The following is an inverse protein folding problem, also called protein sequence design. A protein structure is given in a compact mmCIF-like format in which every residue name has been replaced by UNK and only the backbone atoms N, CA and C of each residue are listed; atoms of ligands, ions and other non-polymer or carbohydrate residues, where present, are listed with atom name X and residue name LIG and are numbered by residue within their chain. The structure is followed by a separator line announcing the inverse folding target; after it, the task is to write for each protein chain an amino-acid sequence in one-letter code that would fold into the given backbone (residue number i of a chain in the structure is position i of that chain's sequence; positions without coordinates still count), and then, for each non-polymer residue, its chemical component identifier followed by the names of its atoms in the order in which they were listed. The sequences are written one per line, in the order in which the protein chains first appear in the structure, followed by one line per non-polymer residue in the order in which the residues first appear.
data_IF_216811379238
#
_entry.id   IF_216811379238
#
_cell.length_a   1.000
_cell.length_b   1.000
_cell.length_c   1.000
_cell.angle_alpha   90.00
_cell.angle_beta   90.00
_cell.angle_gamma   90.00
#
_symmetry.space_group_name_H-M   'P 1'
#
loop_
_entity.id
_entity.type
_entity.pdbx_description
1 polymer ?
#
# COMPACT_ATOMS: atom_id res chain seq x y z
N UNK A 1 3.97 -22.60 2.51
CA UNK A 1 4.48 -22.06 4.22
C UNK A 1 4.06 -20.39 3.72
N UNK A 2 3.57 -19.94 4.93
CA UNK A 2 2.75 -18.51 5.33
C UNK A 2 4.01 -17.59 5.00
N UNK A 3 3.72 -16.07 5.05
CA UNK A 3 4.76 -14.99 4.61
C UNK A 3 5.15 -14.77 6.11
N UNK A 4 4.28 -15.30 7.16
CA UNK A 4 4.17 -14.97 8.42
C UNK A 4 5.34 -16.14 9.63
N UNK A 5 4.88 -17.80 8.61
CA UNK A 5 5.92 -18.56 9.18
C UNK A 5 7.26 -18.21 9.26
N UNK A 6 7.23 -17.98 8.10
CA UNK A 6 9.03 -17.79 7.42
C UNK A 6 9.40 -16.25 7.72
N UNK A 7 8.57 -15.58 8.13
CA UNK A 7 9.49 -14.38 8.85
C UNK A 7 10.15 -14.30 10.18
N UNK A 8 9.19 -15.20 11.05
CA UNK A 8 9.29 -15.83 12.40
C UNK A 8 10.71 -16.65 12.14
N UNK A 9 11.20 -17.01 11.57
CA UNK A 9 12.90 -17.80 11.33
C UNK A 9 13.51 -17.00 11.28
N UNK A 10 13.68 -15.47 10.73
CA UNK A 10 14.43 -14.75 11.01
C UNK A 10 14.54 -14.32 11.97
N UNK A 11 16.26 -13.26 12.42
CA UNK A 11 16.36 -12.35 13.47
C UNK A 11 15.47 -10.98 13.50
N UNK A 12 14.69 -10.44 15.06
CA UNK A 12 14.08 -9.44 15.37
C UNK A 12 14.22 -8.63 14.58
N UNK A 13 15.53 -7.81 14.33
CA UNK A 13 15.79 -6.64 13.35
C UNK A 13 15.55 -6.73 12.12
N UNK A 14 15.56 -8.16 11.42
CA UNK A 14 15.37 -8.39 9.85
C UNK A 14 13.76 -8.37 10.02
N UNK A 15 12.71 -8.74 10.82
CA UNK A 15 11.58 -8.86 11.33
C UNK A 15 11.04 -7.42 11.10
N UNK A 16 11.73 -6.59 11.96
CA UNK A 16 11.89 -5.27 12.19
C UNK A 16 11.47 -4.51 10.64
N UNK A 17 12.99 -4.48 10.22
CA UNK A 17 13.42 -3.54 8.76
C UNK A 17 12.09 -4.24 7.95
N UNK A 18 11.66 -5.42 7.92
CA UNK A 18 10.64 -6.15 6.82
C UNK A 18 9.58 -5.14 6.87
N UNK A 19 8.91 -5.33 8.16
CA UNK A 19 7.58 -4.77 8.95
C UNK A 19 7.29 -3.09 8.33
N UNK A 20 8.40 -2.52 8.51
CA UNK A 20 8.77 -0.92 8.40
C UNK A 20 8.50 -1.00 6.83
N UNK A 21 8.94 -1.82 5.85
CA UNK A 21 9.43 -1.79 4.85
C UNK A 21 7.83 -2.06 4.37
N UNK A 22 7.34 -2.92 4.35
CA UNK A 22 5.90 -3.01 4.27
C UNK A 22 4.79 -2.36 4.74
N UNK A 23 5.12 -1.81 6.23
CA UNK A 23 4.16 -0.52 6.43
C UNK A 23 4.24 0.49 5.55
N UNK A 24 5.32 1.02 4.76
CA UNK A 24 5.67 2.46 3.95
C UNK A 24 4.48 1.95 2.74
N UNK A 25 4.92 0.50 1.91
CA UNK A 25 4.11 -0.21 1.10
C UNK A 25 2.51 0.44 1.30
N UNK A 26 1.96 -0.51 2.42
CA UNK A 26 0.78 -0.53 2.69
C UNK A 26 0.32 0.46 3.08
N UNK A 27 0.72 1.36 3.50
CA UNK A 27 0.44 3.22 3.52
C UNK A 27 0.02 3.94 2.42
N UNK A 28 0.76 3.96 1.47
CA UNK A 28 1.10 4.08 0.35
C UNK A 28 0.25 2.86 -1.22
N UNK A 29 -0.47 1.95 -0.61
CA UNK A 29 -0.98 0.89 -1.15
C UNK A 29 -1.67 1.09 -2.53
N UNK A 30 -2.72 2.07 -2.48
CA UNK A 30 -3.35 2.18 -3.92
C UNK A 30 -2.81 3.02 -4.87
N UNK A 31 -1.98 3.70 -4.56
CA UNK A 31 -0.75 4.40 -5.13
C UNK A 31 0.43 3.78 -5.85
N UNK A 32 0.57 2.47 -5.31
CA UNK A 32 1.87 1.51 -5.61
C UNK A 32 0.93 0.17 -6.56
N UNK A 33 -0.28 -0.04 -6.69
CA UNK A 33 -0.60 -0.89 -7.23
C UNK A 33 -1.99 0.20 -8.31
N UNK A 34 -1.59 1.06 -8.44
CA UNK A 34 -2.09 2.10 -9.55
C UNK A 34 -0.91 2.55 -10.39
N UNK A 35 0.16 2.11 -10.10
CA UNK A 35 1.03 2.78 -10.85
C UNK A 35 1.35 1.32 -12.14
N UNK A 36 1.07 -0.03 -11.96
CA UNK A 36 0.64 -0.54 -13.28
C UNK A 36 -0.29 -0.11 -14.26
N UNK A 37 -1.74 0.33 -13.22
CA UNK A 37 -3.07 0.50 -13.94
C UNK A 37 -3.38 1.31 -14.35
N UNK A 38 -2.35 2.65 -14.54
CA UNK A 38 -2.97 3.91 -14.69
C UNK A 38 -2.98 3.96 -16.17
N UNK A 39 -2.15 3.52 -16.55
CA UNK A 39 -1.62 3.55 -18.52
C UNK A 39 -2.51 2.99 -18.98
N UNK A 40 -3.12 1.59 -18.10
CA UNK A 40 -3.77 1.09 -18.85
C UNK A 40 -5.43 1.79 -18.78
N UNK A 41 -5.87 2.45 -17.52
CA UNK A 41 -7.12 3.05 -17.54
C UNK A 41 -7.14 4.50 -18.23
N UNK A 42 -5.98 4.91 -18.96
CA UNK A 42 -5.91 6.08 -19.82
C UNK A 42 -5.92 5.62 -21.14
N UNK A 43 -6.12 4.22 -21.57
CA UNK A 43 -6.54 3.81 -23.14
C UNK A 43 -8.20 4.13 -22.79
N UNK A 44 -9.02 3.79 -21.79
CA UNK A 44 -10.72 3.51 -21.63
C UNK A 44 -11.09 5.05 -21.34
N UNK A 45 -10.71 5.82 -20.30
CA UNK A 45 -11.07 6.89 -19.71
C UNK A 45 -9.81 8.37 -20.07
N UNK A 46 -10.56 9.64 -19.83
CA UNK A 46 -9.97 10.57 -19.95
C UNK A 46 -8.64 10.82 -18.76
N UNK A 47 -7.57 10.78 -18.96
CA UNK A 47 -6.58 11.25 -17.88
C UNK A 47 -6.92 11.67 -16.62
N UNK A 48 -7.59 12.50 -16.65
CA UNK A 48 -7.90 14.06 -15.65
C UNK A 48 -9.26 13.42 -14.54
N UNK A 49 -9.82 12.30 -15.33
CA UNK A 49 -10.84 11.44 -14.60
C UNK A 49 -10.36 10.33 -13.83
N UNK A 50 -9.31 9.77 -14.26
CA UNK A 50 -8.60 8.41 -13.91
C UNK A 50 -7.57 8.80 -12.61
N UNK A 51 -6.93 10.58 -13.01
CA UNK A 51 -5.95 10.87 -11.43
C UNK A 51 -6.93 11.54 -10.92
N UNK A 52 -7.89 11.90 -11.13
CA UNK A 52 -8.86 12.50 -9.60
C UNK A 52 -9.63 10.93 -9.26
N UNK A 53 -9.96 9.84 -9.72
CA UNK A 53 -10.49 8.79 -9.10
C UNK A 53 -9.21 7.86 -8.41
N UNK A 54 -7.89 8.20 -8.40
CA UNK A 54 -6.74 7.92 -7.67
C UNK A 54 -6.15 8.72 -6.90
N UNK A 55 -6.89 10.06 -6.62
CA UNK A 55 -7.17 10.56 -5.43
C UNK A 55 -7.52 10.38 -4.49
N UNK A 56 -9.47 10.32 -5.13
CA UNK A 56 -10.13 9.58 -4.05
C UNK A 56 -9.92 8.35 -4.06
N UNK A 57 -9.66 7.37 -4.37
CA UNK A 57 -8.87 5.79 -3.75
C UNK A 57 -8.33 5.90 -2.60
N UNK A 58 -6.83 6.82 -3.02
CA UNK A 58 -6.05 7.34 -1.93
C UNK A 58 -6.53 8.18 -0.82
N UNK A 59 -7.32 8.49 -0.92
CA UNK A 59 -8.11 9.84 0.25
C UNK A 59 -8.75 8.57 0.89
N UNK A 60 -9.69 8.13 0.63
CA UNK A 60 -10.41 6.48 1.38
C UNK A 60 -9.81 5.37 1.86
N UNK A 61 -9.02 5.18 1.57
CA UNK A 61 -7.93 4.47 1.74
C UNK A 61 -7.46 4.62 3.42
N UNK A 62 -6.11 6.20 3.01
CA UNK A 62 -5.98 6.36 4.24
C UNK A 62 -7.12 6.58 5.10
N UNK A 63 -8.32 7.13 5.12
CA UNK A 63 -9.28 7.35 6.07
C UNK A 63 -10.16 6.08 6.50
N UNK A 64 -9.94 5.07 6.05
CA UNK A 64 -11.20 4.38 6.50
C UNK A 64 -10.49 2.67 6.35
N UNK A 65 -9.37 1.91 5.47
CA UNK A 65 -9.00 0.98 5.16
C UNK A 65 -7.73 1.02 5.73
N UNK A 66 -6.61 1.88 5.67
CA UNK A 66 -5.40 1.71 5.83
C UNK A 66 -4.91 0.99 6.95
N UNK A 67 -5.65 0.93 8.72
CA UNK A 67 -6.03 0.75 9.41
C UNK A 67 -6.73 -0.26 9.91
N UNK A 68 -8.12 -0.21 9.63
CA UNK A 68 -9.11 -1.42 9.78
C UNK A 68 -8.83 -2.55 8.91
N UNK A 69 -8.36 -2.58 7.93
CA UNK A 69 -7.61 -3.97 7.54
C UNK A 69 -6.40 -3.86 7.19
N UNK A 70 -5.19 -5.24 8.28
CA UNK A 70 -3.96 -4.69 7.58
C UNK A 70 -3.59 -6.61 7.63
N UNK A 71 -3.05 -6.97 6.60
CA UNK A 71 -2.50 -7.73 6.07
C UNK A 71 -1.03 -8.32 5.49
N UNK A 72 -0.25 -8.46 6.18
CA UNK A 72 1.33 -9.14 5.62
C UNK A 72 1.08 -9.56 4.80
N UNK A 73 0.72 -10.72 4.37
CA UNK A 73 0.96 -11.10 3.01
C UNK A 73 0.33 -10.62 1.27
N UNK A 74 -1.06 -10.02 2.12
CA UNK A 74 -0.73 -8.69 0.52
C UNK A 74 0.23 -8.06 0.39
N UNK A 75 0.67 -7.20 1.71
CA UNK A 75 2.04 -5.96 1.18
C UNK A 75 2.94 -6.83 0.72
N UNK A 76 2.96 -8.37 0.46
CA UNK A 76 4.43 -9.11 -0.02
C UNK A 76 4.01 -9.10 -1.47
N UNK A 77 2.82 -9.22 -1.90
CA UNK A 77 1.93 -9.37 -3.36
C UNK A 77 2.13 -7.95 -4.14
N UNK A 78 2.52 -7.25 -3.40
CA UNK A 78 3.32 -5.38 -3.92
C UNK A 78 4.38 -5.61 -4.94
N UNK A 79 5.38 -6.22 -4.08
CA UNK A 79 6.42 -6.73 -5.24
C UNK A 79 6.24 -7.19 -6.64
N UNK A 80 4.88 -7.57 -6.95
CA UNK A 80 4.55 -8.50 -8.37
C UNK A 80 3.93 -7.19 -9.04
N UNK A 81 3.27 -5.88 -8.28
CA UNK A 81 2.60 -4.85 -8.77
C UNK A 81 4.06 -3.84 -9.14
N UNK A 82 4.95 -3.92 -8.17
CA UNK A 82 6.26 -3.53 -8.68
C UNK A 82 7.09 -3.65 -10.05
N UNK A 83 6.74 -4.86 -10.21
CA UNK A 83 7.70 -4.93 -11.57
C UNK A 83 6.74 -5.09 -12.73
N UNK A 84 5.38 -5.42 -12.46
CA UNK A 84 4.38 -5.21 -13.46
C UNK A 84 4.38 -3.57 -14.51
N UNK A 85 4.35 -2.96 -13.33
CA UNK A 85 4.61 -1.67 -13.95
C UNK A 85 5.41 -1.05 -14.70
N UNK A 86 6.24 -1.64 -15.23
CA UNK A 86 7.83 -1.42 -16.25
C UNK A 86 7.49 -2.05 -17.45
N UNK A 87 6.35 -2.98 -17.47
CA UNK A 87 6.20 -3.43 -18.64
C UNK A 87 4.63 -2.56 -19.28
N UNK A 88 3.96 -2.17 -18.17
CA UNK A 88 2.49 -1.77 -18.64
C UNK A 88 3.06 -0.17 -19.09
N UNK A 89 4.07 0.55 -18.36
CA UNK A 89 4.80 1.62 -18.87
C UNK A 89 4.84 1.66 -20.32
N UNK A 90 5.81 0.73 -20.28
CA UNK A 90 6.65 0.18 -22.20
C UNK A 90 5.57 0.31 -22.76
N UNK A 91 4.73 -0.70 -22.73
CA UNK A 91 3.59 -1.04 -23.91
C UNK A 91 2.34 -0.07 -24.15
N UNK A 92 2.41 0.73 -22.81
CA UNK A 92 1.22 2.00 -23.19
C UNK A 92 2.16 3.30 -23.93
N UNK A 93 3.23 3.42 -23.52
CA UNK A 93 4.36 4.40 -24.58
C UNK A 93 4.13 3.98 -25.63
N UNK A 94 4.78 3.27 -26.00
CA UNK A 94 4.69 2.62 -27.48
C UNK A 94 3.19 2.58 -27.81
N UNK A 95 2.03 2.07 -27.36
CA UNK A 95 0.82 2.46 -27.78
C UNK A 95 0.42 4.06 -28.23
N UNK A 96 1.34 4.54 -27.12
CA UNK A 96 0.21 6.36 -27.03
C UNK A 96 1.62 6.87 -28.17
N UNK A 97 2.94 6.50 -27.73
CA UNK A 97 3.45 7.50 -29.31
C UNK A 97 3.28 7.39 -30.57
N UNK A 98 2.88 5.99 -30.39
CA UNK A 98 2.51 5.51 -31.82
C UNK A 98 1.07 6.13 -32.44
N UNK A 99 0.12 6.55 -31.88
CA UNK A 99 -0.90 7.41 -32.36
C UNK A 99 -0.74 8.99 -32.07
N UNK A 100 0.55 9.18 -31.69
CA UNK A 100 1.00 10.99 -31.60
C UNK A 100 0.29 11.53 -30.51
N UNK A 101 -0.11 10.50 -29.38
CA UNK A 101 -0.69 11.19 -28.02
C UNK A 101 0.81 11.19 -27.15
N UNK A 102 1.09 12.23 -27.45
CA UNK A 102 2.03 12.66 -26.63
C UNK A 102 2.34 12.79 -25.33
N UNK A 103 1.15 13.46 -24.99
CA UNK A 103 0.27 13.77 -23.67
C UNK A 103 0.43 12.30 -22.93
N UNK A 104 -0.62 11.52 -23.32
CA UNK A 104 -0.45 10.46 -22.51
C UNK A 104 0.64 9.07 -22.24
N UNK A 105 1.47 9.32 -23.80
CA UNK A 105 2.39 8.36 -23.57
C UNK A 105 3.22 8.90 -22.66
N UNK A 106 3.60 10.21 -22.47
CA UNK A 106 4.42 10.92 -21.17
C UNK A 106 3.79 10.59 -19.78
N UNK A 107 2.61 10.83 -19.96
CA UNK A 107 1.65 10.73 -18.56
C UNK A 107 1.98 9.10 -17.94
N UNK A 108 1.58 8.33 -19.03
CA UNK A 108 2.19 6.17 -19.19
C UNK A 108 3.70 6.70 -18.17
N UNK A 109 4.61 7.24 -19.13
CA UNK A 109 6.32 7.36 -18.81
C UNK A 109 6.07 7.68 -17.15
N UNK A 110 5.44 8.85 -16.97
CA UNK A 110 5.68 9.24 -15.88
C UNK A 110 4.68 8.99 -14.66
N UNK A 111 4.19 7.54 -14.69
CA UNK A 111 3.17 6.94 -13.95
C UNK A 111 4.25 6.71 -12.75
N UNK A 112 5.40 5.96 -12.20
CA UNK A 112 5.87 5.97 -11.25
C UNK A 112 6.08 6.87 -10.23
N UNK A 113 6.30 7.88 -11.07
CA UNK A 113 6.36 9.55 -10.11
C UNK A 113 5.20 10.22 -9.26
N UNK A 114 3.89 10.22 -10.81
CA UNK A 114 2.72 10.61 -10.29
C UNK A 114 1.99 9.80 -9.27
N UNK A 115 2.15 8.82 -9.25
CA UNK A 115 1.06 7.86 -8.48
C UNK A 115 1.55 7.67 -6.88
N UNK A 116 2.93 7.52 -6.84
CA UNK A 116 3.36 8.33 -5.18
C UNK A 116 3.02 9.48 -4.76
N UNK A 117 3.70 10.30 -5.85
CA UNK A 117 3.52 12.04 -5.12
C UNK A 117 2.06 11.44 -4.80
N UNK A 118 0.75 11.77 -5.61
CA UNK A 118 -0.57 11.46 -5.07
C UNK A 118 -0.71 10.72 -3.61
N UNK A 119 -0.21 9.59 -3.81
CA UNK A 119 -0.08 8.98 -2.75
C UNK A 119 0.46 9.64 -1.22
N UNK A 120 1.91 10.14 -1.33
CA UNK A 120 1.74 11.28 -0.20
C UNK A 120 1.21 12.14 0.06
N UNK A 121 1.03 13.19 -0.80
CA UNK A 121 -0.04 14.33 -0.60
C UNK A 121 -1.74 13.82 0.16
N UNK A 122 -1.88 12.71 -0.08
CA UNK A 122 -3.18 11.99 0.47
C UNK A 122 -2.82 11.33 2.02
N UNK A 123 -1.71 11.08 2.10
CA UNK A 123 -1.47 9.95 3.48
C UNK A 123 -1.35 11.15 4.94
N UNK A 124 -2.04 10.69 5.89
CA UNK A 124 -2.03 11.43 6.99
C UNK A 124 -1.51 10.32 7.78
N UNK A 125 -1.20 9.22 7.84
CA UNK A 125 -1.05 8.29 9.01
C UNK A 125 0.47 8.13 9.14
N UNK A 126 1.07 7.78 10.39
CA UNK A 126 2.40 7.77 10.61
C UNK A 126 2.76 6.09 10.18
N UNK A 127 4.06 5.51 9.64
CA UNK A 127 4.30 4.47 9.38
C UNK A 127 4.38 3.93 10.35
N UNK A 128 4.72 3.95 12.03
CA UNK A 128 5.04 4.11 12.94
C UNK A 128 3.63 2.65 13.66
N UNK A 129 2.52 2.98 13.43
CA UNK A 129 1.37 2.38 13.62
C UNK A 129 0.93 1.03 12.99
N UNK A 130 0.95 1.38 11.73
CA UNK A 130 1.07 0.32 10.71
C UNK A 130 2.05 -0.76 10.93
N UNK A 131 3.13 -0.46 10.84
CA UNK A 131 4.63 -1.14 11.92
C UNK A 131 4.30 -2.09 13.02
N UNK A 132 3.90 -1.66 13.94
CA UNK A 132 3.53 -2.07 15.09
C UNK A 132 2.36 -2.91 14.84
N UNK A 133 1.27 -2.64 14.28
CA UNK A 133 0.69 -3.58 13.77
C UNK A 133 1.27 -4.82 12.91
N UNK A 134 1.70 -4.91 12.73
CA UNK A 134 2.75 -6.04 11.76
C UNK A 134 3.18 -7.00 12.57
N UNK A 135 4.34 -6.05 13.39
CA UNK A 135 5.07 -6.42 14.91
C UNK A 135 3.79 -7.57 15.39
N UNK A 136 2.66 -7.32 16.05
CA UNK A 136 1.88 -7.85 16.46
C UNK A 136 1.30 -9.20 15.94
N UNK A 137 1.53 -9.07 14.16
CA UNK A 137 0.70 -10.64 13.77
C UNK A 137 1.90 -11.50 13.80
N UNK A 138 3.45 -11.34 13.87
CA UNK A 138 4.35 -12.23 14.10
C UNK A 138 4.49 -12.26 16.08
N UNK A 139 3.92 -11.86 16.91
CA UNK A 139 3.27 -12.32 17.95
C UNK A 139 4.47 -11.00 19.21
N UNK A 140 5.06 -9.94 18.32
CA UNK A 140 5.83 -8.75 19.35
C UNK A 140 4.58 -8.41 19.92
N UNK A 141 4.62 -7.76 21.19
CA UNK A 141 4.19 -7.09 21.83
C UNK A 141 4.89 -6.23 22.80
N UNK A 142 4.61 -4.75 21.84
CA UNK A 142 5.49 -3.44 22.44
C UNK A 142 5.21 -3.80 23.81
N UNK A 143 6.07 -2.80 24.49
CA UNK A 143 6.07 -1.96 25.95
C UNK A 143 4.79 -1.51 25.87
N UNK A 144 5.21 0.15 25.14
CA UNK A 144 4.63 1.02 25.04
C UNK A 144 3.77 1.16 23.47
N UNK A 145 2.42 0.52 23.43
CA UNK A 145 1.95 0.17 22.14
C UNK A 145 1.53 1.68 22.05
N UNK A 146 1.47 2.08 20.19
CA UNK A 146 1.03 3.30 20.04
C UNK A 146 -1.03 3.49 20.65
N UNK A 147 -1.55 4.48 20.80
CA UNK A 147 -3.26 4.76 21.20
C UNK A 147 -3.93 4.51 20.38
N UNK A 148 -3.31 3.85 19.45
CA UNK A 148 -4.56 2.98 18.49
C UNK A 148 -4.46 1.41 18.38
N UNK A 149 -3.37 1.03 18.82
CA UNK A 149 -2.91 -0.58 19.54
C UNK A 149 -3.59 -0.33 20.81
N UNK A 150 -3.43 0.17 21.86
CA UNK A 150 -3.89 0.38 22.80
C UNK A 150 -5.50 0.18 23.01
N UNK A 151 -5.96 0.85 22.46
CA UNK A 151 -7.54 0.65 21.69
C UNK A 151 -7.95 -0.50 21.02
N UNK A 152 -7.24 -0.68 20.48
CA UNK A 152 -7.51 -1.85 19.95
C UNK A 152 -6.98 -3.50 20.84
N UNK A 153 -5.98 -3.33 21.85
CA UNK A 153 -5.94 -4.49 22.46
C UNK A 153 -7.29 -4.83 24.06
N UNK A 154 -7.45 -3.30 24.16
CA UNK A 154 -8.77 -3.44 25.16
C UNK A 154 -9.87 -3.84 24.51
N UNK A 155 -10.25 -3.33 23.35
CA UNK A 155 -11.29 -4.15 22.67
C UNK A 155 -11.96 -5.38 22.56
N UNK A 156 -10.43 -6.37 22.14
CA UNK A 156 -10.33 -7.66 22.40
C UNK A 156 -10.61 -8.30 23.96
N UNK A 157 -9.42 -7.28 24.65
CA UNK A 157 -9.55 -8.09 26.29
C UNK A 157 -10.92 -7.92 26.97
N UNK A 158 -11.68 -6.47 26.44
CA UNK A 158 -13.35 -6.63 26.79
C UNK A 158 -13.79 -7.51 26.08
N UNK A 159 -14.06 -8.15 24.88
CA UNK A 159 -14.54 -8.79 24.54
C UNK A 159 -14.44 -10.33 25.14
N UNK A 160 -12.97 -10.52 25.75
CA UNK A 160 -12.83 -12.12 26.13
C UNK A 160 -13.59 -12.09 27.75
N UNK A 161 -13.81 -11.07 28.35
CA UNK A 161 -13.88 -10.85 29.35
C UNK A 161 -15.88 -10.95 29.26
N UNK A 162 -16.45 -10.44 28.47
CA UNK A 162 -17.87 -11.23 28.39
C UNK A 162 -18.66 -11.92 27.35
N UNK A 163 -17.22 -13.05 27.64
CA UNK A 163 -17.61 -14.54 26.60
C UNK A 163 -17.45 -15.81 27.98
N UNK A 164 -17.15 -15.15 29.08
CA UNK A 164 -17.20 -15.97 30.42
C UNK A 164 -18.37 -16.01 31.25
#
# INVERSE_FOLDING_TARGET
MSVIDDLRQHPDDYQLMYCWARAIEWKMWPAFVAQPLLPLFYIFYPWKLVLLGLVIVNFTWNLMFCTAFISLPLTAIGMLWAKLKWIAMAVAFGAFAWRHNWILAILSLSTPLIAPFIGVLTVRRPVGVIQDFFMLQLGHVKADPSPEIARYLSKIAGKSNNSR
#
